data_IF_160957310382
#
_entry.id   IF_160957310382
#
_cell.length_a   1.000
_cell.length_b   1.000
_cell.length_c   1.000
_cell.angle_alpha   90.00
_cell.angle_beta   90.00
_cell.angle_gamma   90.00
#
_symmetry.space_group_name_H-M   'P 1'
#
loop_
_entity.id
_entity.type
_entity.pdbx_description
1 polymer ?
#
# COMPACT_ATOMS: atom_id res chain seq x y z
N UNK A 1 14.91 -7.78 -22.12
CA UNK A 1 16.09 -6.77 -22.44
C UNK A 1 15.67 -5.54 -21.34
N UNK A 2 16.21 -5.81 -20.11
CA UNK A 2 15.56 -5.32 -18.85
C UNK A 2 17.37 -4.53 -17.96
N UNK A 3 17.36 -3.26 -18.30
CA UNK A 3 18.71 -2.82 -18.03
C UNK A 3 19.86 -3.12 -18.74
N UNK A 4 20.58 -2.42 -19.36
CA UNK A 4 21.81 -2.29 -20.31
C UNK A 4 22.99 -2.79 -19.45
N UNK A 5 22.65 -3.67 -18.37
CA UNK A 5 23.92 -4.14 -17.52
C UNK A 5 24.81 -5.30 -17.99
N UNK A 6 24.42 -5.97 -19.01
CA UNK A 6 25.09 -6.69 -19.47
C UNK A 6 26.18 -5.66 -20.41
N UNK A 7 25.69 -4.93 -21.32
CA UNK A 7 26.35 -3.82 -22.16
C UNK A 7 27.74 -2.66 -21.01
N UNK A 8 27.04 -2.55 -19.40
CA UNK A 8 27.92 -2.05 -19.03
C UNK A 8 29.17 -2.83 -18.12
N UNK A 9 28.99 -3.91 -17.96
CA UNK A 9 29.83 -5.23 -17.81
C UNK A 9 30.70 -5.66 -18.88
N UNK A 10 30.11 -5.79 -20.15
CA UNK A 10 30.91 -5.86 -21.18
C UNK A 10 31.91 -4.61 -21.68
N UNK A 11 31.60 -3.62 -21.46
CA UNK A 11 32.27 -2.37 -21.61
C UNK A 11 33.33 -1.78 -20.49
N UNK A 12 33.26 -2.47 -19.43
CA UNK A 12 34.22 -2.25 -17.75
C UNK A 12 35.13 -3.54 -18.42
N UNK A 13 34.53 -4.68 -19.06
CA UNK A 13 35.75 -5.74 -19.00
C UNK A 13 36.69 -5.74 -20.80
N UNK A 14 36.23 -4.83 -21.49
CA UNK A 14 36.86 -4.47 -22.40
C UNK A 14 37.33 -3.09 -22.42
N UNK A 15 37.44 -2.48 -21.82
CA UNK A 15 37.96 -0.97 -21.53
C UNK A 15 38.85 -1.09 -20.19
N UNK A 16 38.33 -1.47 -19.11
CA UNK A 16 39.26 -1.55 -17.89
C UNK A 16 38.35 -0.32 -17.38
N UNK A 17 37.35 0.52 -17.76
CA UNK A 17 36.81 1.80 -17.35
C UNK A 17 35.62 1.73 -17.16
N UNK A 18 35.20 2.20 -16.06
CA UNK A 18 33.50 2.26 -15.81
C UNK A 18 33.05 3.52 -15.66
N UNK A 19 32.28 3.84 -16.86
CA UNK A 19 31.53 4.74 -17.75
C UNK A 19 30.75 5.35 -16.11
N UNK A 20 31.05 6.55 -15.88
CA UNK A 20 30.24 7.38 -15.22
C UNK A 20 29.54 6.33 -13.48
N UNK A 21 30.17 6.84 -12.36
CA UNK A 21 30.00 5.64 -11.17
C UNK A 21 28.54 5.94 -10.70
N UNK A 22 28.06 7.32 -11.02
CA UNK A 22 26.46 8.13 -10.64
C UNK A 22 25.66 7.58 -11.53
N UNK A 23 26.02 7.22 -12.84
CA UNK A 23 24.94 6.27 -13.91
C UNK A 23 24.88 4.88 -13.28
N UNK A 24 25.78 4.34 -12.98
CA UNK A 24 25.80 2.86 -12.60
C UNK A 24 25.37 2.97 -11.12
N UNK A 25 25.41 3.58 -10.06
CA UNK A 25 24.45 3.42 -9.05
C UNK A 25 22.67 3.68 -8.98
N UNK A 26 22.61 4.37 -10.14
CA UNK A 26 21.34 4.52 -10.22
C UNK A 26 20.65 3.49 -11.23
N UNK A 27 21.43 3.09 -11.94
CA UNK A 27 21.02 1.32 -12.38
C UNK A 27 20.77 0.60 -11.63
N UNK A 28 22.04 0.26 -10.61
CA UNK A 28 22.03 -0.64 -9.92
C UNK A 28 20.97 -0.42 -8.80
N UNK A 29 20.37 0.67 -8.38
CA UNK A 29 19.37 1.06 -7.27
C UNK A 29 18.05 0.66 -8.00
N UNK A 30 17.67 1.08 -9.20
CA UNK A 30 16.67 1.02 -9.94
C UNK A 30 16.56 -0.95 -10.22
N UNK A 31 17.51 -1.71 -10.34
CA UNK A 31 17.67 -3.60 -10.72
C UNK A 31 17.22 -3.95 -9.52
N UNK A 32 17.85 -3.24 -8.50
CA UNK A 32 17.42 -3.73 -7.18
C UNK A 32 15.88 -3.39 -6.44
N UNK A 33 15.48 -2.41 -6.37
CA UNK A 33 14.20 -1.34 -6.08
C UNK A 33 13.26 -2.13 -7.01
N UNK A 34 13.27 -2.71 -7.83
CA UNK A 34 12.17 -3.76 -8.96
C UNK A 34 12.50 -5.18 -8.92
N UNK A 35 13.62 -5.67 -8.33
CA UNK A 35 13.70 -7.17 -7.76
C UNK A 35 13.11 -7.12 -6.55
N UNK A 36 13.66 -6.64 -5.96
CA UNK A 36 12.46 -6.10 -4.12
C UNK A 36 10.98 -6.03 -4.43
N UNK A 37 10.53 -5.30 -4.82
CA UNK A 37 9.35 -5.40 -5.25
C UNK A 37 8.58 -6.30 -6.13
N UNK A 38 9.46 -6.98 -6.73
CA UNK A 38 8.47 -8.32 -7.33
C UNK A 38 8.85 -9.76 -6.74
N UNK A 39 9.85 -9.65 -5.79
CA UNK A 39 10.54 -10.64 -5.08
C UNK A 39 8.59 -10.86 -3.56
N UNK A 40 8.57 -9.33 -3.07
CA UNK A 40 7.65 -8.72 -2.43
C UNK A 40 6.48 -8.86 -2.86
N UNK A 41 5.95 -8.59 -4.41
CA UNK A 41 4.77 -9.20 -4.86
C UNK A 41 4.17 -10.47 -5.01
N UNK A 42 5.56 -11.48 -5.19
CA UNK A 42 5.89 -13.04 -5.26
C UNK A 42 5.48 -13.37 -4.28
N UNK A 43 5.89 -12.88 -2.79
CA UNK A 43 5.14 -13.35 -1.78
C UNK A 43 4.20 -13.22 -1.00
N UNK A 44 3.86 -11.80 -1.57
CA UNK A 44 2.19 -11.78 -0.56
C UNK A 44 1.63 -12.40 -1.56
N UNK A 45 1.26 -12.72 -2.65
CA UNK A 45 0.45 -13.56 -3.78
C UNK A 45 0.27 -14.75 -3.16
N UNK A 46 1.29 -15.22 -2.86
CA UNK A 46 1.53 -16.80 -2.28
C UNK A 46 1.11 -17.12 -0.84
N UNK A 47 0.27 -16.01 -0.04
CA UNK A 47 -0.16 -16.04 1.22
C UNK A 47 -1.35 -15.62 1.19
N UNK A 48 -2.60 -16.52 0.28
CA UNK A 48 -4.12 -15.76 0.68
C UNK A 48 -4.24 -14.78 1.76
N UNK A 49 -3.50 -15.04 2.82
CA UNK A 49 -4.36 -14.30 4.45
C UNK A 49 -3.58 -12.78 4.15
N UNK A 50 -2.65 -12.00 3.89
CA UNK A 50 -2.26 -11.15 3.17
C UNK A 50 -3.15 -10.57 1.70
N UNK A 51 -3.51 -11.05 1.00
CA UNK A 51 -4.28 -10.76 0.09
C UNK A 51 -4.96 -9.35 -0.05
N UNK A 52 -5.67 -9.06 1.25
CA UNK A 52 -5.75 -7.35 1.86
C UNK A 52 -4.80 -6.45 1.90
N UNK A 53 -4.05 -7.08 2.51
CA UNK A 53 -2.83 -6.03 2.42
C UNK A 53 -2.01 -5.89 1.51
N UNK A 54 -2.01 -6.33 0.11
CA UNK A 54 -1.65 -6.61 -1.14
C UNK A 54 -2.74 -5.64 -1.84
N UNK A 55 -4.06 -5.48 -1.49
CA UNK A 55 -4.68 -4.42 -2.29
C UNK A 55 -4.44 -3.19 -1.63
N UNK A 56 -3.80 -3.41 -1.07
CA UNK A 56 -3.74 -1.76 -0.07
C UNK A 56 -2.54 -1.25 -0.22
N UNK A 57 -1.40 -2.26 -0.47
CA UNK A 57 -0.42 -1.59 -0.95
C UNK A 57 -0.11 -1.94 -1.85
N UNK A 58 0.22 -1.21 -3.25
CA UNK A 58 0.09 -1.67 -4.47
C UNK A 58 1.81 -1.93 -5.03
N UNK A 59 2.96 -1.15 -4.11
CA UNK A 59 4.07 -1.24 -4.30
C UNK A 59 5.08 -1.12 -3.30
N UNK A 60 5.62 -1.64 -2.87
CA UNK A 60 7.31 -1.25 -1.76
C UNK A 60 7.60 -0.46 -1.20
N UNK A 61 6.55 0.85 -1.15
CA UNK A 61 6.78 1.80 -0.53
C UNK A 61 5.92 1.92 0.81
N UNK A 62 6.14 3.51 1.54
CA UNK A 62 5.77 3.50 2.61
C UNK A 62 4.31 4.21 2.41
N UNK A 63 3.36 2.96 2.93
CA UNK A 63 1.74 3.34 2.96
C UNK A 63 1.25 4.79 3.06
N UNK A 64 0.42 5.31 2.46
CA UNK A 64 -0.03 6.96 2.26
C UNK A 64 -0.25 7.16 3.84
N UNK A 65 -1.28 6.57 4.40
CA UNK A 65 -1.47 6.78 5.84
C UNK A 65 -0.44 7.02 6.77
N UNK A 66 0.56 5.91 6.62
CA UNK A 66 1.92 6.00 7.41
C UNK A 66 2.24 7.22 7.56
N UNK A 67 2.46 7.78 6.28
CA UNK A 67 3.35 8.98 5.79
C UNK A 67 2.80 10.23 6.18
N UNK A 68 0.74 9.92 6.72
CA UNK A 68 -0.11 11.02 7.10
C UNK A 68 -0.05 10.87 8.40
N UNK A 69 0.38 9.90 9.06
CA UNK A 69 0.71 10.11 10.70
C UNK A 69 1.66 10.45 11.21
N UNK A 70 2.63 10.64 10.55
CA UNK A 70 4.26 11.50 10.38
C UNK A 70 3.83 12.84 9.99
N UNK A 71 2.66 13.21 9.22
CA UNK A 71 2.23 14.63 8.71
C UNK A 71 1.42 15.45 10.14
N UNK A 72 0.06 14.31 10.46
CA UNK A 72 -0.36 14.65 11.51
C UNK A 72 -0.37 13.71 12.83
N UNK A 73 0.37 14.28 13.67
CA UNK A 73 0.92 13.40 15.03
C UNK A 73 -0.52 13.18 15.70
N UNK A 74 -1.28 14.41 15.81
CA UNK A 74 -2.54 14.32 16.46
C UNK A 74 -3.33 13.19 16.54
N UNK A 75 -3.33 12.85 14.80
CA UNK A 75 -4.02 11.55 14.23
C UNK A 75 -3.37 10.45 13.83
N UNK A 76 -2.35 10.28 14.57
CA UNK A 76 -1.55 8.89 14.04
C UNK A 76 -2.51 7.99 14.61
N UNK A 77 -2.72 7.62 15.82
CA UNK A 77 -3.47 6.12 16.44
C UNK A 77 -4.96 6.22 15.32
N UNK A 78 -5.64 7.22 14.68
CA UNK A 78 -6.76 6.92 13.88
C UNK A 78 -5.81 6.41 12.49
N UNK A 79 -4.89 7.09 12.08
CA UNK A 79 -4.21 6.46 10.76
C UNK A 79 -3.70 4.82 10.80
N UNK A 80 -3.01 4.57 12.27
CA UNK A 80 -2.42 3.54 12.35
C UNK A 80 -3.39 1.95 12.61
N UNK A 81 -4.45 2.64 13.05
CA UNK A 81 -5.77 1.82 13.29
C UNK A 81 -6.38 1.77 11.78
N UNK A 82 -5.98 2.71 10.45
CA UNK A 82 -6.69 2.08 9.44
C UNK A 82 -5.28 1.18 8.42
N UNK A 83 -4.40 1.56 8.76
CA UNK A 83 -3.55 0.46 8.31
C UNK A 83 -3.51 -1.01 9.04
N UNK A 84 -3.93 -0.98 10.34
CA UNK A 84 -4.09 -2.32 10.80
C UNK A 84 -5.47 -2.77 10.10
N UNK A 85 -6.33 -2.36 10.32
CA UNK A 85 -7.57 -2.98 9.68
C UNK A 85 -7.52 -3.47 8.18
N UNK A 86 -6.41 -2.98 7.42
CA UNK A 86 -6.24 -3.02 5.87
C UNK A 86 -5.02 -4.55 5.85
N UNK A 87 -4.38 -4.59 7.25
CA UNK A 87 -3.43 -5.70 7.53
C UNK A 87 -4.08 -7.01 8.13
N UNK A 88 -5.53 -6.64 8.54
CA UNK A 88 -6.13 -7.93 9.46
C UNK A 88 -5.99 -9.17 8.47
N UNK A 89 -5.83 -10.42 8.50
CA UNK A 89 -6.48 -11.22 7.80
C UNK A 89 -7.47 -11.86 7.51
N UNK A 90 -7.87 -11.76 6.13
CA UNK A 90 -9.49 -12.63 5.87
C UNK A 90 -9.79 -13.53 6.64
N UNK A 91 -11.11 -13.85 7.43
CA UNK A 91 -11.87 -14.47 7.70
C UNK A 91 -12.73 -14.82 6.88
N UNK A 92 -13.11 -16.06 6.75
CA UNK A 92 -14.25 -16.74 5.80
C UNK A 92 -15.52 -17.17 7.18
N UNK A 93 -16.70 -16.43 6.88
CA UNK A 93 -17.60 -17.48 7.64
C UNK A 93 -19.46 -16.65 7.70
N UNK A 94 -20.21 -17.30 8.38
CA UNK A 94 -21.22 -16.47 8.51
C UNK A 94 -21.87 -15.41 9.23
N UNK A 95 -22.28 -14.45 9.21
CA UNK A 95 -22.34 -13.29 9.71
C UNK A 95 -23.76 -13.40 11.00
N UNK A 96 -23.19 -13.06 11.92
CA UNK A 96 -23.93 -13.20 12.96
C UNK A 96 -25.86 -12.44 12.60
N UNK A 97 -25.46 -11.06 12.31
CA UNK A 97 -26.29 -10.34 12.05
C UNK A 97 -27.03 -10.26 10.99
N UNK A 98 -26.77 -10.79 9.66
CA UNK A 98 -27.47 -10.95 8.97
C UNK A 98 -27.78 -12.45 8.27
N UNK A 99 -27.03 -13.44 8.62
CA UNK A 99 -26.84 -14.84 8.68
C UNK A 99 -26.52 -15.21 6.90
N UNK A 100 -25.89 -14.59 6.09
CA UNK A 100 -25.04 -14.27 5.26
C UNK A 100 -23.70 -15.24 5.17
N UNK A 101 -22.91 -15.99 4.82
CA UNK A 101 -21.82 -16.58 4.46
C UNK A 101 -20.86 -15.16 3.62
N UNK A 102 -20.14 -15.34 3.76
CA UNK A 102 -19.25 -14.25 3.76
C UNK A 102 -17.58 -14.64 3.43
N UNK A 103 -17.16 -14.31 2.10
CA UNK A 103 -15.20 -14.85 1.89
C UNK A 103 -14.42 -14.11 2.82
N UNK A 104 -15.02 -12.50 2.94
CA UNK A 104 -14.41 -11.71 4.15
C UNK A 104 -14.70 -10.77 5.31
N UNK A 105 -14.75 -11.57 6.17
CA UNK A 105 -15.88 -11.16 7.37
C UNK A 105 -16.14 -9.25 7.84
N UNK A 106 -14.45 -9.35 7.76
CA UNK A 106 -14.14 -7.53 8.11
C UNK A 106 -14.78 -7.04 6.77
N UNK A 107 -14.56 -7.18 5.27
CA UNK A 107 -15.22 -6.60 4.01
C UNK A 107 -16.32 -6.76 4.81
N UNK A 108 -17.21 -7.15 5.07
CA UNK A 108 -18.38 -7.48 4.91
C UNK A 108 -18.86 -6.88 6.16
N UNK A 109 -18.86 -6.48 8.02
CA UNK A 109 -18.43 -5.68 8.78
C UNK A 109 -18.82 -4.08 8.43
N UNK A 110 -17.97 -3.61 7.36
CA UNK A 110 -17.60 -2.70 6.92
C UNK A 110 -18.40 -1.81 6.00
N UNK A 111 -18.23 -2.82 4.75
CA UNK A 111 -18.92 -2.28 4.00
C UNK A 111 -20.61 -3.06 3.32
N UNK A 112 -20.84 -4.17 3.62
CA UNK A 112 -21.80 -4.73 3.19
C UNK A 112 -22.51 -4.99 3.75
N UNK A 113 -22.52 -5.17 5.32
CA UNK A 113 -23.92 -5.96 6.38
C UNK A 113 -24.42 -4.90 6.52
N UNK A 114 -25.79 -5.24 5.69
CA UNK A 114 -27.26 -4.36 5.65
C UNK A 114 -27.95 -4.30 7.06
N UNK A 115 -27.55 -5.29 8.25
CA UNK A 115 -27.76 -4.80 9.61
C UNK A 115 -27.48 -4.03 10.52
N UNK A 116 -26.02 -3.44 9.78
CA UNK A 116 -25.50 -2.51 9.95
C UNK A 116 -24.98 -1.19 9.40
N UNK A 117 -26.07 -0.96 8.43
CA UNK A 117 -25.75 0.51 7.26
C UNK A 117 -25.74 1.68 8.15
N UNK A 118 -26.61 1.56 8.95
CA UNK A 118 -26.79 2.94 9.73
C UNK A 118 -25.41 3.31 10.22
N UNK A 119 -25.31 2.22 11.05
CA UNK A 119 -23.55 2.91 11.50
C UNK A 119 -22.35 2.96 10.85
N UNK A 120 -22.47 2.11 9.60
CA UNK A 120 -21.43 2.21 8.18
C UNK A 120 -21.77 3.57 7.85
N UNK A 121 -22.93 4.34 7.72
CA UNK A 121 -23.11 5.60 7.08
C UNK A 121 -22.22 6.62 7.90
N UNK A 122 -22.84 6.54 9.06
CA UNK A 122 -22.48 7.43 10.61
C UNK A 122 -20.85 7.49 10.56
N UNK A 123 -19.95 5.98 9.67
CA UNK A 123 -18.76 6.13 10.34
C UNK A 123 -18.21 6.77 9.02
N UNK A 124 -18.83 6.71 8.31
CA UNK A 124 -18.37 7.15 6.55
C UNK A 124 -18.46 8.55 6.66
N UNK A 125 -19.45 9.39 7.09
CA UNK A 125 -19.68 10.96 7.74
C UNK A 125 -18.85 11.06 8.34
N UNK A 126 -18.29 10.57 9.37
CA UNK A 126 -16.96 11.00 10.02
C UNK A 126 -15.75 11.08 10.05
N UNK A 127 -15.08 10.00 8.43
CA UNK A 127 -14.30 9.66 7.58
C UNK A 127 -13.98 10.33 7.16
N UNK A 128 -15.32 10.89 6.15
CA UNK A 128 -15.15 12.15 5.16
C UNK A 128 -15.01 13.49 6.01
N UNK A 129 -15.94 13.91 7.22
CA UNK A 129 -15.77 14.59 7.97
C UNK A 129 -14.00 14.91 8.16
N UNK A 130 -13.02 13.76 8.54
CA UNK A 130 -11.52 14.03 8.68
C UNK A 130 -10.97 13.88 7.47
N UNK A 131 -11.59 13.48 6.32
CA UNK A 131 -10.82 13.46 5.31
C UNK A 131 -10.83 14.96 4.57
N UNK A 132 -12.27 15.20 4.53
CA UNK A 132 -12.51 16.82 4.31
C UNK A 132 -11.69 17.84 3.94
N UNK A 133 -10.03 17.40 3.35
CA UNK A 133 -10.14 18.18 1.83
C UNK A 133 -10.39 19.63 1.51
N UNK A 134 -10.38 20.52 2.05
CA UNK A 134 -10.07 21.81 1.91
C UNK A 134 -8.30 21.88 2.38
N UNK A 135 -8.43 20.66 3.82
CA UNK A 135 -6.89 21.65 4.11
C UNK A 135 -5.71 21.05 3.14
N UNK A 136 -6.61 19.49 2.50
CA UNK A 136 -5.90 19.02 1.13
C UNK A 136 -5.60 19.83 0.11
N UNK A 137 -6.66 20.60 -0.29
CA UNK A 137 -6.46 21.00 -1.72
C UNK A 137 -6.11 22.47 -1.60
N UNK A 138 -6.10 23.10 -0.28
CA UNK A 138 -5.34 24.43 -0.34
C UNK A 138 -3.87 24.16 -0.31
N UNK A 139 -3.36 22.97 0.35
CA UNK A 139 -1.82 22.56 -0.03
C UNK A 139 -1.67 22.42 -1.45
N UNK A 140 -2.49 21.72 -2.30
CA UNK A 140 -2.07 21.63 -3.78
C UNK A 140 -2.18 22.61 -4.44
N UNK A 141 -2.62 23.63 -4.27
CA UNK A 141 -3.26 24.81 -4.99
C UNK A 141 -1.76 26.16 -4.51
N UNK A 142 -1.11 25.60 -3.65
CA UNK A 142 0.24 26.99 -2.88
C UNK A 142 1.26 25.82 -4.05
N UNK A 143 1.40 25.04 -4.97
CA UNK A 143 2.49 25.05 -5.83
C UNK A 143 2.58 25.07 -7.01
#
# INVERSE_FOLDING_TARGET
MKYEFDVFVENFVAENFFSDKLLWGKIVKQTLDIYEENKWKHSVERRPELKRYYKIHTCLTEHRLLRLAVTYPSLNTKFMTLVKLGAIAIKTGKCSLCNLYNTDMLMHYILCCTSILQIQTEMFYKIDDILDVEDSVRFFNQR
#
